data_IF_568401286285
#
_entry.id   IF_568401286285
#
_cell.length_a   1.000
_cell.length_b   1.000
_cell.length_c   1.000
_cell.angle_alpha   90.00
_cell.angle_beta   90.00
_cell.angle_gamma   90.00
#
_symmetry.space_group_name_H-M   'P 1'
#
loop_
_entity.id
_entity.type
_entity.pdbx_description
1 polymer ?
#
# COMPACT_ATOMS: atom_id res chain seq x y z
N UNK A 1 -11.65 12.73 17.77
CA UNK A 1 -10.45 12.43 18.78
C UNK A 1 -9.83 11.11 17.78
N UNK A 2 -8.74 10.82 17.85
CA UNK A 2 -8.15 10.41 17.38
C UNK A 2 -8.05 8.87 18.42
N UNK A 3 -8.43 7.66 17.88
CA UNK A 3 -8.66 6.64 18.38
C UNK A 3 -7.47 4.98 17.82
N UNK A 4 -7.34 4.75 18.80
CA UNK A 4 -6.98 2.89 18.17
C UNK A 4 -7.96 2.03 18.36
N UNK A 5 -8.17 1.60 16.93
CA UNK A 5 -9.15 1.02 16.76
C UNK A 5 -9.07 -0.76 17.18
N UNK A 6 -7.89 -1.26 16.58
CA UNK A 6 -7.66 -2.46 17.08
C UNK A 6 -6.16 -2.25 17.66
N UNK A 7 -5.87 -3.26 18.16
CA UNK A 7 -4.55 -3.84 18.92
C UNK A 7 -4.02 -5.50 18.88
N UNK A 8 -2.72 -5.60 19.40
CA UNK A 8 -2.61 -6.94 19.42
C UNK A 8 -1.97 -7.42 17.80
N UNK A 9 -1.65 -6.59 16.82
CA UNK A 9 -1.74 -7.08 15.40
C UNK A 9 -0.25 -6.97 15.62
N UNK A 10 0.39 -8.18 14.58
CA UNK A 10 2.01 -8.64 14.59
C UNK A 10 2.09 -8.32 12.65
N UNK A 11 3.22 -6.82 12.53
CA UNK A 11 3.02 -5.94 11.49
C UNK A 11 2.28 -6.02 11.03
N UNK A 12 1.15 -5.23 11.01
CA UNK A 12 -0.36 -5.04 10.43
C UNK A 12 0.73 -4.33 9.05
N UNK A 13 -0.08 -4.45 7.62
CA UNK A 13 0.31 -4.01 6.63
C UNK A 13 -0.88 -3.11 5.86
N UNK A 14 -0.59 -3.66 4.78
CA UNK A 14 -2.20 -3.20 3.60
C UNK A 14 -3.36 -3.27 4.49
N UNK A 15 -4.07 -2.27 4.31
CA UNK A 15 -5.25 -2.12 4.76
C UNK A 15 -6.20 -0.86 3.36
N UNK A 16 -7.50 -1.45 3.76
CA UNK A 16 -8.70 -1.13 2.56
C UNK A 16 -10.06 -1.10 3.55
N UNK A 17 -10.82 0.10 3.46
CA UNK A 17 -11.93 0.11 3.33
C UNK A 17 -12.48 -0.04 2.63
N UNK A 18 -14.08 -1.10 3.33
CA UNK A 18 -15.15 -1.91 2.60
C UNK A 18 -16.63 -1.14 2.10
N UNK A 19 -16.97 -1.05 1.59
CA UNK A 19 -18.44 -0.52 1.56
C UNK A 19 -19.50 -0.37 2.29
N UNK A 20 -19.33 -1.75 3.42
CA UNK A 20 -20.37 -1.47 4.30
C UNK A 20 -19.67 -1.07 6.02
N UNK A 21 -18.71 -0.12 5.54
CA UNK A 21 -18.63 0.42 6.45
C UNK A 21 -16.98 -0.44 7.65
N UNK A 22 -16.83 -1.57 6.79
CA UNK A 22 -15.78 -2.35 8.16
C UNK A 22 -14.77 -2.27 7.22
N UNK A 23 -13.59 -2.66 7.38
CA UNK A 23 -12.08 -2.59 6.76
C UNK A 23 -11.36 -3.89 6.82
N UNK A 24 -10.62 -3.87 5.88
CA UNK A 24 -9.73 -5.31 6.05
C UNK A 24 -8.56 -4.87 5.89
N UNK A 25 -7.86 -5.64 6.23
CA UNK A 25 -6.07 -5.86 6.78
C UNK A 25 -5.10 -6.85 6.67
N UNK A 26 -3.78 -6.75 6.11
CA UNK A 26 -2.91 -8.01 5.92
C UNK A 26 -1.72 -7.71 6.99
N UNK A 27 -1.54 -9.22 7.92
CA UNK A 27 -0.61 -9.03 8.78
C UNK A 27 0.87 -9.73 7.63
N UNK A 28 1.63 -9.80 8.39
CA UNK A 28 2.60 -10.08 7.58
C UNK A 28 3.65 -10.64 8.23
N UNK A 29 3.59 -10.44 9.58
CA UNK A 29 4.28 -11.91 10.72
C UNK A 29 4.04 -13.03 10.61
N UNK A 30 5.71 -13.92 10.23
CA UNK A 30 5.45 -15.28 9.42
C UNK A 30 4.74 -16.13 10.50
N UNK A 31 4.26 -15.69 11.86
CA UNK A 31 3.15 -16.42 12.50
C UNK A 31 1.75 -16.35 12.10
N UNK A 32 1.19 -15.37 11.31
CA UNK A 32 0.31 -14.91 11.10
C UNK A 32 -0.12 -14.72 9.58
N UNK A 33 0.61 -14.24 9.01
CA UNK A 33 0.59 -14.40 7.45
C UNK A 33 -0.79 -14.16 6.90
N UNK A 34 -1.72 -13.73 7.48
CA UNK A 34 -3.50 -13.86 7.26
C UNK A 34 -4.11 -12.21 6.92
N UNK A 35 -4.99 -12.20 6.40
CA UNK A 35 -6.44 -11.36 6.09
C UNK A 35 -7.23 -11.48 6.96
N UNK A 36 -7.17 -10.39 7.72
CA UNK A 36 -8.59 -10.40 8.93
C UNK A 36 -9.68 -9.22 7.93
N UNK A 37 -10.74 -9.02 8.51
CA UNK A 37 -11.40 -8.28 8.20
C UNK A 37 -12.20 -7.72 10.38
N UNK A 38 -12.19 -6.20 9.84
CA UNK A 38 -12.39 -5.58 10.99
C UNK A 38 -13.61 -5.07 11.05
N UNK A 39 -14.67 -4.94 11.81
CA UNK A 39 -15.71 -4.66 12.10
C UNK A 39 -15.27 -2.40 12.12
N UNK A 40 -16.43 -1.67 12.47
CA UNK A 40 -16.19 -0.53 13.18
C UNK A 40 -15.69 -0.07 14.76
N UNK A 41 -16.03 -1.33 15.63
CA UNK A 41 -15.54 -1.32 17.14
C UNK A 41 -14.40 -2.05 17.23
N UNK A 42 -13.46 -2.57 16.39
CA UNK A 42 -12.37 -3.00 15.93
C UNK A 42 -12.34 -4.61 16.47
N UNK A 43 -13.91 -4.89 16.53
CA UNK A 43 -13.63 -6.35 16.69
C UNK A 43 -13.79 -7.35 15.18
N UNK A 44 -12.75 -8.19 14.92
CA UNK A 44 -12.18 -8.89 13.56
C UNK A 44 -12.35 -10.48 13.79
N UNK A 45 -12.87 -11.13 12.87
CA UNK A 45 -12.42 -12.03 12.34
C UNK A 45 -11.01 -12.25 11.19
N UNK A 46 -10.30 -13.13 11.51
CA UNK A 46 -9.37 -14.07 10.25
C UNK A 46 -10.52 -14.70 9.37
N UNK A 47 -10.25 -14.36 8.16
CA UNK A 47 -10.75 -14.67 6.95
C UNK A 47 -9.86 -15.98 6.42
N UNK A 48 -8.83 -15.49 6.33
CA UNK A 48 -7.70 -16.79 5.77
C UNK A 48 -6.48 -16.58 6.11
N UNK A 49 -5.51 -17.71 6.48
CA UNK A 49 -4.10 -17.65 5.69
C UNK A 49 -3.25 -17.83 4.53
N UNK A 50 -2.66 -16.44 3.96
CA UNK A 50 -2.36 -16.35 2.67
C UNK A 50 -1.25 -17.09 2.24
N UNK A 51 -0.44 -17.42 3.11
CA UNK A 51 1.30 -17.66 2.97
C UNK A 51 1.99 -16.69 3.12
N UNK A 52 3.40 -16.63 2.14
CA UNK A 52 3.90 -15.37 2.22
C UNK A 52 4.29 -14.75 3.50
N UNK A 53 4.55 -13.19 2.58
CA UNK A 53 4.46 -12.00 3.33
C UNK A 53 3.41 -11.14 3.25
N UNK A 54 2.10 -11.23 2.86
CA UNK A 54 1.19 -10.28 2.18
C UNK A 54 1.79 -8.65 2.93
N UNK A 55 1.42 -7.75 2.16
CA UNK A 55 2.08 -6.43 2.04
C UNK A 55 0.82 -5.31 1.59
N UNK A 56 0.40 -5.14 0.24
CA UNK A 56 -0.64 -4.49 -0.19
C UNK A 56 -1.92 -5.33 0.06
N UNK A 57 -3.05 -4.52 -0.01
CA UNK A 57 -4.61 -5.16 -0.47
C UNK A 57 -5.62 -4.07 -1.01
N UNK A 58 -6.13 -4.82 -1.81
CA UNK A 58 -7.25 -3.73 -2.58
C UNK A 58 -8.63 -4.77 -2.55
N UNK A 59 -9.84 -4.07 -2.78
CA UNK A 59 -10.80 -4.90 -3.34
C UNK A 59 -11.62 -4.71 -4.62
N UNK A 60 -12.11 -5.06 -5.72
CA UNK A 60 -13.43 -5.27 -6.19
C UNK A 60 -14.47 -4.65 -6.20
N UNK A 61 -15.46 -4.58 -7.27
CA UNK A 61 -16.67 -4.15 -6.85
C UNK A 61 -17.17 -5.40 -6.42
N UNK A 62 -16.86 -6.64 -6.73
CA UNK A 62 -17.59 -8.12 -6.33
C UNK A 62 -17.23 -8.75 -4.99
N UNK A 63 -16.54 -7.74 -4.16
CA UNK A 63 -16.01 -8.15 -2.55
C UNK A 63 -14.80 -8.28 -2.54
N UNK A 64 -14.28 -9.26 -3.88
CA UNK A 64 -12.80 -9.65 -3.75
C UNK A 64 -11.59 -9.48 -3.34
N UNK A 65 -10.55 -9.77 -2.49
CA UNK A 65 -9.28 -9.10 -2.08
C UNK A 65 -8.59 -9.63 -3.03
N UNK A 66 -7.33 -8.39 -3.27
CA UNK A 66 -6.54 -8.48 -4.28
C UNK A 66 -5.41 -8.52 -3.35
N UNK A 67 -4.58 -9.52 -2.68
CA UNK A 67 -3.52 -9.04 -1.98
C UNK A 67 -2.05 -9.27 -2.87
N UNK A 68 -1.04 -8.33 -2.06
CA UNK A 68 0.38 -8.88 -2.40
C UNK A 68 1.09 -9.25 -1.56
N UNK A 69 1.71 -10.48 -2.14
CA UNK A 69 2.27 -11.81 -1.14
C UNK A 69 4.00 -11.72 -2.09
N UNK A 70 4.19 -10.87 -0.94
CA UNK A 70 5.92 -10.67 -1.11
C UNK A 70 6.70 -11.70 -0.90
N UNK A 71 6.89 -12.33 -0.15
CA UNK A 71 7.63 -14.43 -0.11
C UNK A 71 7.54 -14.84 -1.34
N UNK A 72 6.44 -15.49 -2.10
CA UNK A 72 6.20 -15.71 -2.92
C UNK A 72 6.40 -14.97 -4.13
N UNK A 73 5.91 -13.76 -4.47
CA UNK A 73 6.56 -12.81 -4.97
C UNK A 73 5.38 -13.00 -5.42
N UNK A 74 3.99 -13.07 -5.59
CA UNK A 74 2.51 -13.23 -6.21
C UNK A 74 1.61 -12.00 -5.66
N UNK A 75 0.86 -12.06 -6.65
CA UNK A 75 -0.83 -11.15 -6.09
C UNK A 75 -1.71 -12.42 -6.11
N UNK A 76 -2.33 -12.22 -5.12
CA UNK A 76 -3.00 -13.17 -5.33
C UNK A 76 -4.80 -12.67 -5.15
N UNK A 77 -6.05 -13.00 -5.62
CA UNK A 77 -7.31 -13.05 -5.65
C UNK A 77 -7.85 -13.80 -4.76
N UNK A 78 -8.16 -13.53 -3.75
CA UNK A 78 -9.19 -14.11 -2.79
C UNK A 78 -11.02 -13.71 -2.87
N UNK A 79 -11.95 -15.07 -2.84
CA UNK A 79 -13.18 -14.44 -2.86
C UNK A 79 -13.39 -13.90 -1.24
N UNK A 80 -14.16 -13.10 -1.07
CA UNK A 80 -14.53 -12.50 0.09
C UNK A 80 -14.89 -13.43 1.47
N UNK A 81 -14.99 -15.17 1.23
CA UNK A 81 -14.52 -16.51 1.85
C UNK A 81 -13.22 -16.07 2.72
N UNK A 82 -12.47 -15.85 1.35
CA UNK A 82 -10.72 -16.06 1.44
C UNK A 82 -10.17 -17.64 1.03
N UNK A 83 -10.98 -17.80 -0.19
CA UNK A 83 -10.97 -18.80 -1.03
C UNK A 83 -10.19 -18.42 -2.14
N UNK A 84 -8.75 -18.88 -2.50
CA UNK A 84 -8.09 -18.69 -3.94
C UNK A 84 -8.52 -18.64 -5.12
N UNK A 85 -8.60 -17.35 -6.00
CA UNK A 85 -9.50 -17.71 -6.84
C UNK A 85 -8.08 -16.93 -8.17
N UNK A 86 -7.18 -16.56 -8.18
CA UNK A 86 -6.10 -16.22 -9.08
C UNK A 86 -4.76 -16.12 -8.30
N UNK A 87 -3.94 -16.52 -8.53
CA UNK A 87 -2.30 -16.30 -8.90
C UNK A 87 -1.63 -15.97 -9.99
N UNK A 88 -1.22 -15.00 -10.17
CA UNK A 88 0.27 -13.97 -10.77
C UNK A 88 1.37 -13.80 -10.06
N UNK A 89 2.53 -14.53 -10.95
CA UNK A 89 3.62 -14.57 -9.99
C UNK A 89 4.76 -13.73 -10.69
N UNK A 90 4.03 -13.23 -12.00
CA UNK A 90 5.12 -12.39 -12.83
C UNK A 90 4.26 -11.94 -13.99
N UNK A 91 5.70 -11.49 -14.68
CA UNK A 91 5.26 -10.83 -16.23
C UNK A 91 5.89 -11.43 -16.99
N UNK A 92 6.03 -11.05 -18.39
CA UNK A 92 6.69 -11.40 -19.79
C UNK A 92 7.84 -11.58 -19.79
N UNK A 93 8.42 -10.56 -18.56
CA UNK A 93 9.91 -10.02 -18.47
C UNK A 93 10.52 -10.52 -17.38
N UNK A 94 9.77 -11.67 -16.56
CA UNK A 94 9.99 -12.66 -15.01
C UNK A 94 9.25 -12.25 -13.96
N UNK A 95 9.64 -13.12 -12.86
CA UNK A 95 9.12 -12.90 -11.47
C UNK A 95 9.20 -11.42 -11.23
N UNK A 96 7.75 -11.24 -10.61
CA UNK A 96 8.00 -10.11 -9.23
C UNK A 96 8.78 -10.25 -8.40
N UNK A 97 9.16 -9.58 -7.79
CA UNK A 97 10.74 -9.38 -6.81
C UNK A 97 9.88 -8.76 -5.13
N UNK A 98 9.26 -8.28 -5.12
CA UNK A 98 8.69 -8.03 -3.92
C UNK A 98 7.32 -6.65 -4.05
N UNK A 99 6.23 -7.62 -4.64
CA UNK A 99 5.30 -6.80 -4.68
C UNK A 99 4.55 -6.26 -3.49
N UNK A 100 3.80 -5.03 -3.41
CA UNK A 100 3.86 -4.30 -2.32
C UNK A 100 2.49 -3.57 -2.43
N UNK A 101 2.11 -2.72 -2.82
CA UNK A 101 0.43 -2.04 -2.81
C UNK A 101 -0.05 -2.19 -4.39
N UNK A 102 -0.96 -2.09 -3.63
CA UNK A 102 -2.65 -2.16 -5.08
C UNK A 102 -3.53 -1.09 -5.27
N UNK A 103 -4.13 -0.58 -5.65
CA UNK A 103 -4.82 0.18 -6.48
C UNK A 103 -5.40 -0.12 -7.79
N UNK A 104 -7.03 -0.10 -7.68
CA UNK A 104 -7.13 -0.03 -9.19
C UNK A 104 -7.75 1.66 -9.71
N UNK A 105 -7.55 1.53 -11.25
CA UNK A 105 -7.34 3.09 -11.77
C UNK A 105 -8.92 2.98 -11.85
N UNK A 106 -9.67 4.24 -12.79
CA UNK A 106 -10.32 4.64 -13.24
C UNK A 106 -10.87 3.82 -14.35
N UNK A 107 -9.83 3.10 -15.13
CA UNK A 107 -10.21 2.45 -16.41
C UNK A 107 -10.48 0.58 -15.68
N UNK A 108 -10.90 0.49 -14.81
CA UNK A 108 -11.04 -0.78 -13.95
C UNK A 108 -9.89 -1.92 -14.05
N UNK A 109 -8.32 -1.31 -14.54
CA UNK A 109 -7.21 -2.33 -14.51
C UNK A 109 -6.42 -2.07 -12.90
N UNK A 110 -5.93 -3.02 -12.56
CA UNK A 110 -5.12 -2.81 -11.18
C UNK A 110 -3.95 -2.81 -11.60
N UNK A 111 -3.12 -1.84 -10.41
CA UNK A 111 -2.07 -1.33 -10.33
C UNK A 111 -1.53 -1.78 -9.65
N UNK A 112 0.13 -2.29 -9.44
CA UNK A 112 0.96 -2.81 -8.18
C UNK A 112 2.14 -2.19 -8.22
N UNK A 113 2.90 -1.73 -7.56
CA UNK A 113 4.62 -1.30 -6.90
C UNK A 113 4.90 -2.79 -6.62
N UNK A 114 6.55 -3.03 -7.43
CA UNK A 114 7.02 -4.13 -6.95
C UNK A 114 8.03 -3.02 -6.22
N UNK A 115 8.67 -3.81 -5.27
CA UNK A 115 9.52 -3.14 -4.40
C UNK A 115 11.41 -3.03 -4.72
N UNK A 116 10.81 -4.34 -5.93
CA UNK A 116 12.27 -4.61 -6.52
C UNK A 116 13.28 -4.87 -6.05
N UNK A 117 13.12 -5.65 -4.96
CA UNK A 117 14.05 -6.21 -3.77
C UNK A 117 13.99 -7.74 -3.36
N UNK A 118 14.70 -8.99 -3.29
CA UNK A 118 14.05 -10.11 -2.94
C UNK A 118 14.55 -9.52 -1.13
N UNK A 119 13.44 -10.65 -0.56
CA UNK A 119 12.95 -10.87 0.69
C UNK A 119 14.34 -11.45 1.54
N UNK A 120 15.13 -12.01 1.13
CA UNK A 120 16.49 -12.46 1.64
C UNK A 120 17.46 -11.47 1.76
N UNK A 121 17.32 -10.24 0.37
CA UNK A 121 18.18 -9.34 1.16
C UNK A 121 17.64 -8.03 1.52
N UNK A 122 16.31 -8.35 2.00
CA UNK A 122 15.79 -6.92 2.71
C UNK A 122 15.93 -7.29 4.55
N UNK A 123 15.38 -9.01 4.37
CA UNK A 123 15.36 -9.25 5.95
C UNK A 123 16.52 -10.37 5.94
N UNK A 124 16.99 -10.05 7.38
CA UNK A 124 17.90 -11.75 8.13
C UNK A 124 17.16 -11.50 9.26
N UNK A 125 17.29 -12.81 9.64
CA UNK A 125 16.22 -13.06 10.73
C UNK A 125 15.11 -12.70 11.03
N UNK A 126 13.94 -12.03 10.48
CA UNK A 126 13.28 -11.56 10.57
C UNK A 126 13.29 -9.97 10.91
N UNK A 127 14.31 -9.28 10.79
CA UNK A 127 14.39 -7.86 10.65
C UNK A 127 15.09 -7.48 9.79
N UNK A 128 14.93 -6.01 9.49
CA UNK A 128 15.82 -5.06 8.30
C UNK A 128 17.19 -5.46 8.24
N UNK A 129 18.13 -6.13 7.10
CA UNK A 129 19.49 -6.61 6.71
C UNK A 129 19.60 -5.17 7.11
N UNK A 130 21.17 -5.23 8.09
CA UNK A 130 22.21 -4.17 7.89
C UNK A 130 22.62 -3.50 6.45
N UNK A 131 22.42 -4.31 5.57
CA UNK A 131 23.09 -3.81 3.66
C UNK A 131 21.35 -3.62 2.85
N UNK A 132 20.88 -3.54 3.57
CA UNK A 132 19.59 -3.57 2.51
C UNK A 132 19.48 -2.39 1.86
N UNK A 133 20.41 -1.36 1.97
CA UNK A 133 20.62 -0.33 1.17
C UNK A 133 21.51 -0.43 0.01
N UNK A 134 22.05 -1.73 0.33
CA UNK A 134 23.34 -1.79 -1.02
C UNK A 134 22.81 -2.97 -2.38
N UNK A 135 21.38 -3.16 -1.95
CA UNK A 135 20.82 -4.43 -2.25
C UNK A 135 20.89 -3.52 -4.06
N UNK A 136 20.74 -4.75 -4.86
CA UNK A 136 20.28 -4.08 -6.45
C UNK A 136 18.62 -4.23 -6.40
N UNK A 137 17.95 -2.49 -6.32
CA UNK A 137 16.98 -2.67 -6.38
C UNK A 137 16.42 -2.59 -7.63
N UNK A 138 15.40 -3.02 -8.60
CA UNK A 138 14.29 -2.82 -9.43
C UNK A 138 12.98 -2.41 -9.23
N UNK A 139 12.49 -2.22 -8.67
CA UNK A 139 11.29 -1.04 -8.49
C UNK A 139 10.01 -1.04 -9.40
N UNK A 140 9.17 -2.07 -9.41
CA UNK A 140 8.65 -1.39 -10.76
C UNK A 140 7.15 -0.97 -10.13
N UNK A 141 6.29 -0.53 -11.44
CA UNK A 141 5.02 -0.38 -11.74
C UNK A 141 4.36 -1.08 -12.72
N UNK A 142 3.84 -1.82 -11.96
CA UNK A 142 2.92 -2.67 -12.78
C UNK A 142 1.64 -2.44 -13.48
N UNK A 143 0.91 -2.55 -14.47
CA UNK A 143 -0.64 -2.13 -14.82
C UNK A 143 -1.09 -3.61 -15.41
N UNK A 144 -2.26 -4.10 -14.72
CA UNK A 144 -2.82 -5.28 -14.75
C UNK A 144 -4.34 -5.54 -15.27
N UNK A 145 -4.34 -6.69 -15.77
CA UNK A 145 -5.49 -6.67 -16.67
C UNK A 145 -6.41 -7.80 -15.63
N UNK A 146 -7.51 -7.35 -14.71
CA UNK A 146 -7.81 -8.05 -13.63
C UNK A 146 -8.57 -9.45 -13.97
N UNK A 147 -8.83 -9.60 -14.81
CA UNK A 147 -9.78 -10.65 -15.65
C UNK A 147 -8.89 -11.72 -15.93
N UNK A 148 -8.07 -11.54 -16.79
CA UNK A 148 -7.26 -12.70 -16.92
C UNK A 148 -5.55 -12.71 -15.98
N UNK A 149 -5.42 -12.01 -15.48
CA UNK A 149 -4.45 -11.76 -14.37
C UNK A 149 -2.93 -11.12 -15.04
N UNK A 150 -3.09 -10.58 -16.63
CA UNK A 150 -1.93 -10.40 -17.77
C UNK A 150 -1.45 -8.96 -17.39
N UNK A 151 -0.35 -9.10 -16.94
CA UNK A 151 0.45 -7.86 -16.88
C UNK A 151 0.55 -7.25 -18.19
N UNK A 152 -0.12 -6.31 -18.66
CA UNK A 152 -0.60 -5.55 -19.66
C UNK A 152 1.21 -4.48 -20.20
N UNK A 153 1.61 -3.79 -19.05
CA UNK A 153 2.82 -3.30 -19.47
C UNK A 153 3.58 -2.49 -18.15
N UNK A 154 4.42 -2.60 -17.96
CA UNK A 154 5.47 -1.91 -16.92
C UNK A 154 5.37 -0.25 -17.00
N UNK A 155 4.69 0.33 -16.02
CA UNK A 155 4.74 1.58 -16.19
C UNK A 155 6.39 2.82 -15.76
N UNK A 156 6.78 2.24 -14.86
CA UNK A 156 7.91 2.70 -14.27
C UNK A 156 8.86 1.13 -13.50
N UNK A 157 9.84 2.17 -13.73
CA UNK A 157 11.16 0.79 -13.51
C UNK A 157 12.45 1.50 -12.70
N UNK A 158 13.35 0.38 -11.76
CA UNK A 158 14.68 0.87 -11.66
C UNK A 158 14.42 1.92 -10.84
N UNK A 159 13.59 1.93 -9.94
CA UNK A 159 12.67 2.65 -8.31
C UNK A 159 13.77 2.32 -7.70
N UNK A 160 13.84 2.79 -6.64
CA UNK A 160 14.27 2.37 -4.75
C UNK A 160 13.42 1.90 -3.85
N UNK A 161 12.87 0.57 -4.23
CA UNK A 161 12.09 0.59 -3.32
C UNK A 161 10.71 1.57 -3.39
N UNK A 162 9.88 1.11 -4.60
CA UNK A 162 8.76 0.81 -4.83
C UNK A 162 7.23 0.84 -3.55
N UNK A 163 7.13 1.85 -3.20
CA UNK A 163 5.93 1.09 -2.10
C UNK A 163 4.37 1.57 -2.43
N UNK A 164 4.15 2.75 -1.27
CA UNK A 164 2.64 3.04 -2.08
C UNK A 164 2.21 3.51 -3.38
N UNK A 165 0.85 3.34 -3.48
CA UNK A 165 0.64 3.80 -4.90
C UNK A 165 -1.39 4.60 -4.76
N UNK A 166 -1.65 5.35 -5.27
CA UNK A 166 -2.77 5.40 -5.21
C UNK A 166 -3.18 6.56 -6.48
N UNK A 167 -4.55 6.70 -6.96
CA UNK A 167 -5.15 7.57 -8.00
C UNK A 167 -5.66 9.05 -7.47
N UNK A 168 -5.61 9.90 -8.03
CA UNK A 168 -6.34 11.35 -7.82
C UNK A 168 -7.85 11.19 -7.96
N UNK A 169 -8.43 12.50 -8.28
CA UNK A 169 -9.61 12.26 -8.76
C UNK A 169 -9.80 12.87 -10.27
N UNK A 170 -8.63 13.16 -10.85
CA UNK A 170 -8.83 13.29 -12.27
C UNK A 170 -7.93 12.08 -13.18
N UNK A 171 -7.81 10.59 -12.08
CA UNK A 171 -7.07 9.75 -12.40
C UNK A 171 -5.60 9.96 -13.36
N UNK A 172 -4.96 10.71 -12.57
CA UNK A 172 -3.47 10.66 -12.25
C UNK A 172 -3.13 9.50 -11.21
N UNK A 173 -1.94 8.58 -12.00
CA UNK A 173 -1.39 7.83 -11.01
C UNK A 173 -0.16 8.30 -10.21
N UNK A 174 -0.25 7.50 -8.78
CA UNK A 174 1.35 8.35 -7.78
C UNK A 174 1.53 6.98 -7.12
N UNK A 175 2.61 7.28 -7.32
CA UNK A 175 3.99 6.01 -6.25
C UNK A 175 5.06 6.76 -5.90
N UNK A 176 4.91 6.07 -5.05
CA UNK A 176 6.31 6.15 -4.09
C UNK A 176 7.46 5.41 -3.97
N UNK A 177 8.71 6.16 -3.73
CA UNK A 177 9.89 5.81 -3.62
C UNK A 177 10.75 6.02 -2.76
N UNK A 178 10.21 5.03 -1.65
CA UNK A 178 10.50 5.11 -0.45
C UNK A 178 11.89 5.41 0.21
N UNK A 179 13.05 4.69 -0.57
CA UNK A 179 14.64 4.89 -0.08
C UNK A 179 15.16 6.66 -0.72
N UNK A 180 14.34 6.84 -1.41
CA UNK A 180 14.72 7.91 -1.90
C UNK A 180 13.87 9.29 -1.23
N UNK A 181 12.50 8.81 -0.71
CA UNK A 181 11.72 10.12 0.05
C UNK A 181 10.97 10.73 -1.43
N UNK A 182 10.66 10.32 -2.39
CA UNK A 182 10.43 10.73 -3.57
C UNK A 182 8.75 10.38 -3.64
N UNK A 183 7.80 11.10 -4.05
CA UNK A 183 6.57 10.78 -4.75
C UNK A 183 6.31 11.18 -6.36
N UNK A 184 6.32 10.21 -7.29
CA UNK A 184 5.67 10.66 -8.83
C UNK A 184 4.57 10.22 -9.08
N UNK A 185 4.56 10.78 -10.38
CA UNK A 185 3.03 10.67 -10.84
C UNK A 185 3.10 10.68 -12.42
N UNK A 186 2.25 9.97 -13.05
CA UNK A 186 1.78 10.57 -14.08
C UNK A 186 0.96 10.45 -15.03
N UNK A 187 0.15 10.39 -16.14
CA UNK A 187 -0.83 9.97 -16.82
C UNK A 187 -0.57 8.43 -17.13
N UNK A 188 -1.54 7.81 -17.34
CA UNK A 188 -0.90 6.54 -17.96
C UNK A 188 -1.04 6.31 -19.34
N UNK A 189 0.24 5.73 -19.21
CA UNK A 189 1.09 5.49 -21.12
C UNK A 189 1.85 6.88 -21.04
N UNK A 190 2.25 8.20 -20.26
CA UNK A 190 2.54 9.00 -20.30
C UNK A 190 3.67 8.93 -19.91
N UNK A 191 4.52 9.87 -19.52
CA UNK A 191 5.74 10.27 -18.72
C UNK A 191 5.60 10.14 -17.48
N UNK A 192 6.66 9.65 -16.93
CA UNK A 192 6.77 9.55 -15.29
C UNK A 192 7.26 11.27 -15.31
N UNK A 193 7.12 11.96 -13.87
CA UNK A 193 7.47 13.28 -13.57
C UNK A 193 7.13 12.99 -12.25
N UNK A 194 8.32 13.62 -11.32
CA UNK A 194 8.08 14.05 -9.85
C UNK A 194 7.36 15.07 -9.38
N UNK A 195 6.59 14.75 -8.47
CA UNK A 195 5.61 15.12 -8.17
C UNK A 195 6.27 15.84 -6.71
N UNK A 196 7.45 15.54 -5.51
CA UNK A 196 7.57 15.57 -4.35
C UNK A 196 8.43 15.20 -4.33
N UNK A 197 9.76 15.73 -3.53
CA UNK A 197 11.12 15.40 -3.64
C UNK A 197 10.97 15.77 -2.22
N UNK A 198 11.88 14.07 -1.99
CA UNK A 198 12.71 14.40 -0.83
C UNK A 198 11.66 14.78 0.32
N UNK A 199 11.04 14.37 1.16
CA UNK A 199 10.42 13.98 2.07
C UNK A 199 10.78 13.18 3.28
N UNK A 200 11.83 13.13 2.95
CA UNK A 200 13.00 12.48 4.42
C UNK A 200 14.38 13.19 3.73
N UNK A 201 15.94 13.17 4.52
CA UNK A 201 16.52 13.22 4.48
C UNK A 201 17.17 11.85 4.68
N UNK A 202 18.08 10.92 3.14
CA UNK A 202 18.64 9.84 3.23
C UNK A 202 19.16 9.57 4.71
N UNK A 203 18.88 8.66 5.45
CA UNK A 203 18.92 7.99 6.67
C UNK A 203 20.08 6.78 6.09
N UNK A 204 20.86 6.56 5.70
CA UNK A 204 22.02 5.51 5.57
C UNK A 204 21.20 4.47 6.28
N UNK A 205 21.07 3.43 6.75
CA UNK A 205 20.84 1.98 7.04
C UNK A 205 19.66 2.59 7.74
N UNK A 206 18.60 2.98 7.36
CA UNK A 206 17.37 2.64 8.16
C UNK A 206 16.00 3.31 7.14
N UNK A 207 15.44 2.08 6.92
CA UNK A 207 14.01 2.26 6.05
C UNK A 207 13.14 3.17 6.71
N UNK A 208 12.91 4.33 5.54
CA UNK A 208 12.06 5.33 6.11
C UNK A 208 12.13 6.07 5.35
N UNK A 209 11.18 6.84 4.64
CA UNK A 209 10.36 7.13 3.31
C UNK A 209 8.61 7.42 3.39
N UNK A 210 8.27 7.87 2.61
CA UNK A 210 6.97 8.04 1.73
C UNK A 210 6.96 6.60 1.48
N UNK A 211 5.42 5.78 2.45
CA UNK A 211 4.70 4.55 2.04
C UNK A 211 3.87 4.48 1.63
N UNK A 212 2.39 4.25 2.43
CA UNK A 212 1.23 4.50 2.26
C UNK A 212 0.71 5.43 1.33
N UNK A 213 -0.11 5.33 0.45
CA UNK A 213 -0.65 7.05 -0.45
C UNK A 213 -2.49 6.80 -0.12
N UNK A 214 -2.69 8.12 -0.21
CA UNK A 214 -4.51 8.27 -0.55
C UNK A 214 -4.42 9.84 -0.40
N UNK A 215 -5.92 10.09 -1.28
CA UNK A 215 -6.02 11.62 -1.61
C UNK A 215 -7.18 11.86 -0.94
N UNK A 216 -7.39 12.68 -0.47
CA UNK A 216 -8.68 13.49 -0.47
C UNK A 216 -9.27 14.05 -1.36
N UNK A 217 -10.54 14.81 -1.55
CA UNK A 217 -11.59 15.25 -2.51
C UNK A 217 -10.82 16.42 -2.94
N UNK A 218 -10.37 17.17 -2.61
CA UNK A 218 -9.68 18.37 -2.68
C UNK A 218 -8.55 18.66 -3.12
N UNK A 219 -7.62 17.27 -3.68
CA UNK A 219 -6.65 17.17 -4.38
C UNK A 219 -5.35 17.02 -3.34
N UNK A 220 -5.13 16.84 -2.11
CA UNK A 220 -4.23 16.64 -1.14
C UNK A 220 -3.78 15.73 -0.94
N UNK A 221 -2.69 14.82 -1.33
CA UNK A 221 -1.84 13.83 -0.69
C UNK A 221 -1.40 13.40 0.65
N UNK A 222 -1.76 12.36 1.13
CA UNK A 222 -2.00 11.91 2.62
C UNK A 222 -0.81 10.81 1.97
N UNK A 223 0.39 10.58 3.29
CA UNK A 223 1.57 10.26 2.71
C UNK A 223 2.13 9.55 4.05
N UNK A 224 1.78 8.47 4.17
CA UNK A 224 2.56 7.64 5.48
C UNK A 224 4.22 7.71 5.39
N UNK A 225 4.45 7.85 6.20
CA UNK A 225 5.98 8.60 6.44
C UNK A 225 6.41 7.35 6.94
N UNK A 226 6.85 6.22 6.90
CA UNK A 226 7.70 4.62 7.46
C UNK A 226 8.70 5.32 7.98
N UNK A 227 9.15 4.87 9.52
CA UNK A 227 10.47 5.47 10.06
C UNK A 227 10.33 6.58 10.52
N UNK A 228 9.20 7.38 10.30
CA UNK A 228 9.06 8.84 11.17
C UNK A 228 8.13 8.99 11.78
N UNK A 229 6.94 8.28 12.06
CA UNK A 229 5.58 8.70 12.90
C UNK A 229 4.77 9.56 12.54
N UNK A 230 4.01 10.01 11.41
CA UNK A 230 3.79 10.88 10.94
C UNK A 230 3.29 10.24 9.10
N UNK A 231 1.81 10.74 8.89
CA UNK A 231 1.49 11.47 7.95
C UNK A 231 1.72 12.45 7.64
N UNK A 232 2.19 12.57 6.23
CA UNK A 232 2.92 13.90 5.27
C UNK A 232 1.27 14.43 4.38
N UNK A 233 1.11 15.65 4.78
CA UNK A 233 0.11 16.27 3.80
C UNK A 233 0.67 16.90 2.73
N UNK A 234 0.61 16.64 1.13
CA UNK A 234 0.97 17.34 -0.06
C UNK A 234 0.19 18.15 -0.69
N UNK A 235 0.53 19.09 -1.27
CA UNK A 235 -0.90 20.00 -1.84
C UNK A 235 -0.85 19.75 -3.36
N UNK A 236 -1.54 20.09 -3.93
CA UNK A 236 -1.93 20.07 -5.71
C UNK A 236 -0.73 20.47 -6.39
N UNK A 237 0.30 20.90 -6.09
CA UNK A 237 1.54 21.89 -6.55
C UNK A 237 2.85 21.11 -6.14
N UNK A 238 2.30 20.03 -5.24
CA UNK A 238 3.63 19.04 -4.70
C UNK A 238 4.38 20.10 -3.25
N UNK A 239 3.48 20.82 -2.75
CA UNK A 239 4.43 21.48 -1.66
C UNK A 239 4.32 21.17 -0.09
N UNK A 240 4.71 20.72 0.79
CA UNK A 240 4.27 20.12 2.23
C UNK A 240 2.83 21.46 2.70
N UNK A 241 1.55 20.45 3.11
CA UNK A 241 0.76 21.24 3.46
C UNK A 241 0.48 21.35 4.88
N UNK A 242 1.87 20.12 5.47
CA UNK A 242 1.25 20.00 7.21
C UNK A 242 1.39 18.27 7.34
N UNK A 243 1.49 17.98 8.46
CA UNK A 243 1.90 17.01 8.80
C UNK A 243 0.64 16.17 10.17
N UNK A 244 0.23 15.14 10.06
CA UNK A 244 -0.58 14.23 11.25
C UNK A 244 0.24 13.03 11.54
N UNK A 245 0.81 13.54 13.29
CA UNK A 245 1.50 12.65 13.79
C UNK A 245 0.59 10.97 14.30
N UNK A 246 1.30 9.82 13.72
CA UNK A 246 0.67 8.31 14.21
C UNK A 246 1.55 8.52 15.94
N UNK A 247 1.15 7.09 16.98
CA UNK A 247 0.99 6.36 17.79
C UNK A 247 2.45 6.09 17.69
N UNK A 248 2.57 5.16 16.90
CA UNK A 248 4.40 4.98 16.28
C UNK A 248 4.87 5.24 15.34
N UNK A 249 6.77 4.58 14.84
CA UNK A 249 7.04 5.42 14.26
C UNK A 249 7.03 4.96 12.85
N UNK A 250 6.09 3.75 12.84
CA UNK A 250 6.10 2.70 11.24
C UNK A 250 4.17 2.94 10.82
N UNK A 251 4.19 4.03 10.53
CA UNK A 251 3.06 3.88 9.76
C UNK A 251 2.92 3.48 8.07
N UNK A 252 2.48 2.13 7.69
CA UNK A 252 2.61 1.49 7.12
C UNK A 252 1.73 2.08 5.40
N UNK A 253 0.16 1.38 5.66
CA UNK A 253 -0.55 1.73 4.85
C UNK A 253 -1.57 2.47 5.53
N UNK A 254 -2.31 3.27 4.49
CA UNK A 254 -3.31 4.74 5.20
C UNK A 254 -4.71 4.40 4.11
N UNK A 255 -5.93 4.27 4.41
CA UNK A 255 -7.30 4.48 3.67
C UNK A 255 -7.91 5.15 4.56
N UNK A 256 -8.60 5.95 3.35
CA UNK A 256 -9.74 7.29 4.11
C UNK A 256 -10.94 5.97 4.10
N UNK A 257 -12.08 6.33 5.57
CA UNK A 257 -12.99 5.30 5.85
C UNK A 257 -14.10 5.92 3.94
N UNK A 258 -15.12 4.76 4.44
CA UNK A 258 -15.68 4.53 2.71
C UNK A 258 -16.90 6.34 3.17
N UNK A 259 -16.96 6.56 4.21
CA UNK A 259 -17.47 8.26 4.48
C UNK A 259 -16.54 9.27 4.35
N UNK A 260 -15.47 9.33 3.79
CA UNK A 260 -14.17 9.96 4.07
C UNK A 260 -13.96 10.77 5.22
N UNK A 261 -14.82 10.27 6.34
CA UNK A 261 -14.20 11.18 7.73
C UNK A 261 -13.31 11.03 8.15
N UNK A 262 -12.70 9.77 8.30
CA UNK A 262 -11.56 9.54 9.20
C UNK A 262 -10.63 8.82 8.19
N UNK A 263 -9.46 8.72 8.33
CA UNK A 263 -8.47 7.80 8.09
C UNK A 263 -7.73 6.74 8.34
N UNK A 264 -7.72 5.70 8.29
CA UNK A 264 -7.30 4.17 8.54
C UNK A 264 -5.95 4.33 8.58
N UNK A 265 -5.14 4.10 9.60
CA UNK A 265 -3.50 3.75 9.39
C UNK A 265 -3.04 2.53 10.05
N UNK A 266 -2.42 1.91 9.37
CA UNK A 266 -2.20 0.37 9.49
C UNK A 266 -0.51 0.89 10.08
N UNK A 267 0.11 0.69 11.77
CA UNK A 267 1.17 0.97 12.38
C UNK A 267 1.98 -0.20 13.22
N UNK A 268 3.02 -0.27 11.70
CA UNK A 268 3.24 -1.55 12.63
C UNK A 268 4.46 -1.78 13.82
N UNK A 269 4.72 -0.79 14.53
CA UNK A 269 6.08 -1.05 15.85
C UNK A 269 5.18 -0.68 16.83
N UNK A 270 3.54 -0.63 16.87
CA UNK A 270 2.73 -0.85 18.52
C UNK A 270 1.78 -2.34 17.46
N UNK A 271 1.90 -2.92 16.39
CA UNK A 271 0.57 -3.71 16.08
C UNK A 271 -0.87 -3.08 16.35
N UNK A 272 -0.92 -2.06 15.80
CA UNK A 272 -2.16 -1.41 15.83
C UNK A 272 -3.00 -0.88 14.68
N UNK A 273 -4.34 -0.82 14.53
CA UNK A 273 -4.66 0.64 13.34
C UNK A 273 -5.17 1.39 14.31
N UNK A 274 -4.62 2.55 13.59
CA UNK A 274 -5.41 4.11 14.46
C UNK A 274 -6.26 4.76 13.42
N UNK A 275 -7.51 5.48 14.01
CA UNK A 275 -8.19 5.59 13.45
C UNK A 275 -8.48 7.27 13.51
N UNK A 276 -7.84 8.09 12.89
CA UNK A 276 -7.63 9.92 12.54
C UNK A 276 -8.84 10.18 12.12
N UNK A 277 -9.27 11.48 12.51
CA UNK A 277 -10.37 12.41 11.91
C UNK A 277 -9.42 12.78 10.52
N UNK A 278 -9.79 12.53 9.68
CA UNK A 278 -9.34 13.38 8.30
C UNK A 278 -9.96 15.36 8.64
N UNK A 279 -8.67 15.66 8.20
CA UNK A 279 -9.05 17.51 8.01
C UNK A 279 -9.80 17.44 6.96
N UNK A 280 -10.10 17.00 5.88
CA UNK A 280 -11.16 17.32 4.50
C UNK A 280 -11.39 15.27 4.31
N UNK A 281 -12.60 15.49 3.44
CA UNK A 281 -12.88 14.29 3.15
C UNK A 281 -12.11 13.31 2.08
N UNK A 282 -12.06 12.55 2.29
CA UNK A 282 -11.13 11.44 1.65
C UNK A 282 -11.54 11.02 0.39
N UNK A 283 -11.11 11.05 -1.01
CA UNK A 283 -11.03 10.35 -2.06
C UNK A 283 -11.67 9.04 -2.06
N UNK A 284 -12.96 8.55 -2.52
CA UNK A 284 -13.32 7.43 -2.77
C UNK A 284 -12.97 6.03 -3.36
N UNK A 285 -12.26 5.34 -3.21
CA UNK A 285 -11.38 3.93 -3.93
C UNK A 285 -12.13 3.75 -5.46
N UNK A 286 -11.46 3.58 -6.32
CA UNK A 286 -12.02 2.69 -7.50
C UNK A 286 -12.12 1.06 -6.97
N UNK A 287 -13.56 0.94 -6.99
CA UNK A 287 -13.57 -0.51 -7.42
C UNK A 287 -14.29 -1.21 -8.10
N UNK A 288 -13.89 -1.73 -9.56
CA UNK A 288 -14.35 -2.04 -10.03
C UNK A 288 -15.31 -3.43 -9.78
N UNK A 289 -16.58 -4.27 -11.09
CA UNK A 289 -16.67 -5.33 -11.02
C UNK A 289 -15.60 -5.99 -12.22
N UNK A 290 -15.25 -7.29 -11.87
CA UNK A 290 -14.03 -8.11 -12.68
C UNK A 290 -15.27 -9.15 -13.55
N UNK A 291 -15.08 -8.81 -14.68
CA UNK A 291 -16.66 -9.59 -15.44
C UNK A 291 -15.72 -11.00 -16.48
#
# INVERSE_FOLDING_TARGET
MDETIATGLRLPSGLVALQDGRFALVEMDTSRRCLKLFDTSGAHQEICRIGGSPTGIAIDGDGCFWVADGPENSLVRLSPQGRVLQVIEGSADGPFLHPNALAFGPDGLLYMTDSGIRLDDLLEGGRIHPDFFKAAYNGCVYQIDPADGRVIRVLAAGLLFASGIAFDANGLLYYSETLTGKVHRQIIGGRQELFVQSMTSPAINMLRGPSGLAFDRSGVLYCAMYGLGEISLVDTEGRMAGHIRTNGTRPGSIAFTIDGKHLLVSEQENGVVEKITAPRPGLPLHMPTIS
#
